data_IF_191356031955
#
_entry.id   IF_191356031955
#
_cell.length_a   1.000
_cell.length_b   1.000
_cell.length_c   1.000
_cell.angle_alpha   90.00
_cell.angle_beta   90.00
_cell.angle_gamma   90.00
#
_symmetry.space_group_name_H-M   'P 1'
#
loop_
_entity.id
_entity.type
_entity.pdbx_description
1 polymer ?
#
# COMPACT_ATOMS: atom_id res chain seq x y z
N UNK A 1 -27.56 -2.72 9.66
CA UNK A 1 -26.80 -3.05 10.69
C UNK A 1 -25.21 -2.90 10.23
N UNK A 2 -24.18 -2.16 11.35
CA UNK A 2 -23.42 -2.02 10.69
C UNK A 2 -22.00 -3.17 11.36
N UNK A 3 -21.04 -3.13 11.04
CA UNK A 3 -20.01 -4.04 11.29
C UNK A 3 -19.55 -3.44 12.63
N UNK A 4 -18.83 -4.74 13.68
CA UNK A 4 -17.79 -4.22 14.65
C UNK A 4 -16.36 -4.65 14.95
N UNK A 5 -15.94 -3.76 14.37
CA UNK A 5 -14.45 -3.51 13.73
C UNK A 5 -13.65 -3.15 14.75
N UNK A 6 -12.30 -3.35 14.18
CA UNK A 6 -11.35 -3.92 15.06
C UNK A 6 -9.89 -2.98 14.48
N UNK A 7 -9.22 -1.87 14.63
CA UNK A 7 -8.11 -1.59 14.21
C UNK A 7 -6.72 -1.87 15.21
N UNK A 8 -5.67 -2.61 14.66
CA UNK A 8 -4.85 -2.87 15.65
C UNK A 8 -3.88 -1.94 15.28
N UNK A 9 -2.89 -1.63 16.03
CA UNK A 9 -1.80 -1.04 15.50
C UNK A 9 -2.15 0.74 15.23
N UNK A 10 -3.63 0.70 15.77
CA UNK A 10 -4.19 2.02 15.67
C UNK A 10 -3.56 3.27 15.81
N UNK A 11 -2.37 3.72 17.01
CA UNK A 11 -1.41 4.67 17.08
C UNK A 11 -0.40 5.20 15.70
N UNK A 12 -0.04 3.66 14.68
CA UNK A 12 0.86 3.82 13.92
C UNK A 12 0.20 5.30 12.66
N UNK A 13 0.99 5.21 12.00
CA UNK A 13 1.12 6.00 10.55
C UNK A 13 -0.32 5.55 10.27
N UNK A 14 -0.42 4.13 9.58
CA UNK A 14 -1.03 2.87 8.71
C UNK A 14 -2.36 3.20 9.57
N UNK A 15 -2.50 2.91 11.05
CA UNK A 15 -3.45 2.77 11.91
C UNK A 15 -4.43 3.69 11.93
N UNK A 16 -3.86 4.72 12.18
CA UNK A 16 -4.84 6.24 12.42
C UNK A 16 -5.24 6.63 11.04
N UNK A 17 -4.35 6.43 9.74
CA UNK A 17 -4.97 6.30 8.44
C UNK A 17 -6.23 5.22 7.93
N UNK A 18 -6.61 4.32 8.34
CA UNK A 18 -7.39 3.31 8.59
C UNK A 18 -8.23 3.89 9.39
N UNK A 19 -8.45 4.50 10.77
CA UNK A 19 -9.41 5.41 10.87
C UNK A 19 -10.25 6.20 10.84
N UNK A 20 -9.18 6.76 9.69
CA UNK A 20 -9.69 8.53 9.16
C UNK A 20 -10.68 7.58 7.74
N UNK A 21 -10.00 6.67 6.98
CA UNK A 21 -10.62 6.39 5.59
C UNK A 21 -11.51 5.65 6.28
N UNK A 22 -11.37 4.94 7.13
CA UNK A 22 -13.36 3.90 7.55
C UNK A 22 -14.42 5.10 7.56
N UNK A 23 -14.28 6.48 8.58
CA UNK A 23 -15.02 7.40 8.60
C UNK A 23 -14.96 8.17 7.33
N UNK A 24 -14.24 8.66 6.63
CA UNK A 24 -13.94 9.49 4.99
C UNK A 24 -15.36 8.72 4.16
N UNK A 25 -14.83 7.00 4.44
CA UNK A 25 -16.03 6.24 3.34
C UNK A 25 -16.97 5.98 3.46
N UNK A 26 -17.41 6.67 4.68
CA UNK A 26 -18.41 6.45 5.84
C UNK A 26 -19.04 4.85 5.69
N UNK A 27 -17.95 3.85 6.30
CA UNK A 27 -17.84 1.98 6.24
C UNK A 27 -18.98 2.46 7.58
N UNK A 28 -20.15 1.43 7.24
CA UNK A 28 -20.83 1.24 8.21
C UNK A 28 -20.04 0.37 9.49
N UNK A 29 -20.25 1.44 10.34
CA UNK A 29 -19.63 0.96 12.11
C UNK A 29 -20.22 1.25 13.04
N UNK A 30 -20.82 -0.17 13.39
CA UNK A 30 -21.61 -0.01 14.87
C UNK A 30 -20.84 -0.22 15.98
N UNK A 31 -19.48 -0.97 15.92
CA UNK A 31 -18.37 -0.55 16.88
C UNK A 31 -17.27 -0.61 16.50
N UNK A 32 -16.52 0.47 17.30
CA UNK A 32 -14.86 0.50 17.11
C UNK A 32 -14.35 0.07 17.97
N UNK A 33 -13.09 -0.81 18.15
CA UNK A 33 -12.11 -1.08 18.82
C UNK A 33 -10.41 -0.54 18.24
N UNK A 34 -9.97 0.29 18.98
CA UNK A 34 -8.41 0.56 18.67
C UNK A 34 -7.70 0.20 19.21
N UNK A 35 -6.59 -0.79 18.83
CA UNK A 35 -5.62 -1.73 19.42
C UNK A 35 -4.31 -0.97 19.35
N UNK A 36 -3.75 -1.13 20.69
CA UNK A 36 -2.06 -0.84 20.67
C UNK A 36 -1.52 -1.64 21.72
N UNK A 37 -0.01 -1.67 21.65
CA UNK A 37 0.56 -1.81 22.70
C UNK A 37 0.41 -1.32 23.75
N UNK A 38 0.96 -2.49 25.10
CA UNK A 38 0.54 -1.99 26.03
C UNK A 38 1.38 -0.44 26.14
N UNK A 39 2.65 0.12 25.51
CA UNK A 39 3.15 1.03 25.44
C UNK A 39 2.45 2.84 25.24
N UNK A 40 1.40 2.17 24.27
CA UNK A 40 0.35 3.13 23.19
C UNK A 40 -0.81 3.28 23.96
N UNK A 41 -1.01 2.50 25.40
CA UNK A 41 -2.10 2.21 26.16
C UNK A 41 -3.22 3.26 26.47
N UNK A 42 -4.39 3.57 26.49
CA UNK A 42 -5.06 4.62 26.79
C UNK A 42 -4.65 5.92 25.74
N UNK A 43 -3.93 5.85 25.11
CA UNK A 43 -4.35 6.99 24.07
C UNK A 43 -5.15 7.39 22.94
N UNK A 44 -5.62 8.52 23.06
CA UNK A 44 -6.43 9.05 22.07
C UNK A 44 -6.15 8.97 20.82
N UNK A 45 -7.09 8.62 20.36
CA UNK A 45 -7.00 8.49 18.38
C UNK A 45 -8.32 8.41 17.67
N UNK A 46 -8.73 9.52 16.68
CA UNK A 46 -9.55 9.95 15.84
C UNK A 46 -10.38 8.95 15.10
N UNK A 47 -11.86 9.11 15.57
CA UNK A 47 -12.05 8.18 14.62
C UNK A 47 -13.91 9.34 13.80
N UNK A 48 -13.84 9.76 12.73
CA UNK A 48 -14.43 10.86 12.56
C UNK A 48 -14.43 12.12 13.85
N UNK A 49 -15.48 12.24 13.51
CA UNK A 49 -15.39 13.31 14.99
C UNK A 49 -15.49 13.10 16.56
N UNK A 50 -15.27 11.41 16.62
CA UNK A 50 -14.99 10.63 17.76
C UNK A 50 -13.92 10.81 18.16
N UNK A 51 -13.69 10.22 19.59
CA UNK A 51 -12.30 10.49 20.05
C UNK A 51 -12.55 9.14 20.94
N UNK A 52 -11.51 7.65 20.44
CA UNK A 52 -11.50 6.79 21.09
C UNK A 52 -10.32 6.46 21.75
N UNK A 53 -10.25 5.82 23.00
CA UNK A 53 -9.03 5.01 23.97
C UNK A 53 -8.64 4.01 23.00
N UNK A 54 -7.24 3.95 22.86
CA UNK A 54 -6.69 2.38 22.82
C UNK A 54 -6.73 1.96 23.89
N UNK A 55 -7.38 0.07 23.17
CA UNK A 55 -7.20 -0.89 24.17
C UNK A 55 -5.59 -1.82 23.97
N UNK A 56 -5.34 -2.87 25.33
CA UNK A 56 -4.62 -3.67 25.11
C UNK A 56 -4.41 -5.10 24.06
N UNK A 57 -3.83 -5.05 22.75
CA UNK A 57 -4.06 -5.99 22.18
C UNK A 57 -3.62 -7.31 22.89
N UNK A 58 -3.04 -7.18 23.78
CA UNK A 58 -2.28 -9.01 24.35
C UNK A 58 -3.15 -9.53 25.17
N UNK A 59 -4.60 -8.64 25.93
CA UNK A 59 -5.55 -9.13 26.34
C UNK A 59 -7.02 -8.87 25.90
N UNK A 60 -7.35 -8.49 24.77
CA UNK A 60 -8.22 -8.20 24.16
C UNK A 60 -9.22 -9.51 23.33
N UNK A 61 -9.84 -9.54 23.70
CA UNK A 61 -10.87 -10.80 23.28
C UNK A 61 -12.31 -10.24 21.71
N UNK A 62 -11.36 -10.97 20.89
CA UNK A 62 -12.43 -10.71 19.29
C UNK A 62 -13.47 -11.46 19.01
N UNK A 63 -13.61 -11.65 20.20
CA UNK A 63 -15.16 -12.70 19.94
C UNK A 63 -16.38 -12.44 19.73
N UNK A 64 -17.24 -12.30 18.56
CA UNK A 64 -18.30 -11.46 18.18
C UNK A 64 -17.81 -10.14 17.64
N UNK A 65 -16.29 -9.93 17.43
CA UNK A 65 -15.87 -8.81 16.52
C UNK A 65 -16.27 -9.64 14.80
N UNK A 66 -16.16 -8.76 13.59
CA UNK A 66 -16.98 -8.95 12.35
C UNK A 66 -15.69 -9.06 11.86
N UNK A 67 -14.44 -7.83 11.48
CA UNK A 67 -13.10 -7.54 11.19
C UNK A 67 -12.29 -6.87 11.42
N UNK A 68 -11.25 -7.19 11.27
CA UNK A 68 -9.86 -6.28 11.98
C UNK A 68 -8.95 -6.22 11.23
N UNK A 69 -8.60 -4.92 11.35
CA UNK A 69 -7.55 -3.85 10.38
C UNK A 69 -6.18 -4.21 11.06
N UNK A 70 -5.47 -4.90 10.20
CA UNK A 70 -4.22 -5.10 11.14
C UNK A 70 -2.84 -4.51 10.64
N UNK A 71 -2.18 -3.17 11.20
CA UNK A 71 -1.40 -2.03 11.02
C UNK A 71 -0.18 -2.73 12.12
N UNK A 72 -0.03 -3.91 12.18
CA UNK A 72 1.11 -4.53 13.48
C UNK A 72 1.89 -5.20 12.21
N UNK A 73 3.27 -5.18 12.33
CA UNK A 73 3.90 -5.80 12.27
C UNK A 73 4.07 -7.40 12.07
N UNK A 74 4.96 -8.50 11.05
CA UNK A 74 4.83 -9.55 10.77
C UNK A 74 4.76 -10.18 11.91
N UNK A 75 5.70 -9.67 13.19
CA UNK A 75 5.64 -10.78 14.45
C UNK A 75 4.74 -10.70 15.25
N UNK A 76 3.92 -9.78 15.40
CA UNK A 76 2.48 -9.27 15.80
C UNK A 76 1.51 -9.96 15.33
N UNK A 77 1.37 -9.75 13.84
CA UNK A 77 0.40 -10.89 13.31
C UNK A 77 0.67 -12.13 13.01
N UNK A 78 1.77 -12.64 13.49
CA UNK A 78 2.03 -14.15 13.50
C UNK A 78 1.68 -14.59 15.05
N UNK A 79 1.28 -13.59 15.88
CA UNK A 79 0.65 -14.09 17.12
C UNK A 79 -1.04 -13.68 17.53
N UNK A 80 -1.44 -12.58 16.86
CA UNK A 80 -2.62 -12.15 17.07
C UNK A 80 -3.80 -12.55 15.86
N UNK A 81 -3.14 -12.57 14.36
CA UNK A 81 -4.14 -13.00 12.96
C UNK A 81 -4.95 -14.29 13.59
N UNK A 82 -4.16 -15.63 13.88
CA UNK A 82 -4.81 -16.33 14.21
C UNK A 82 -5.96 -16.49 15.14
N UNK A 83 -5.43 -15.93 16.48
CA UNK A 83 -6.67 -15.91 17.62
C UNK A 83 -7.68 -15.24 16.87
N UNK A 84 -7.53 -14.12 16.20
CA UNK A 84 -8.76 -13.24 15.80
C UNK A 84 -9.56 -13.98 14.73
N UNK A 85 -9.31 -14.90 13.81
CA UNK A 85 -9.64 -15.94 13.03
C UNK A 85 -9.97 -17.32 13.85
N UNK A 86 -9.73 -17.72 14.80
CA UNK A 86 -10.18 -18.73 15.39
C UNK A 86 -11.54 -18.02 16.54
N UNK A 87 -11.49 -16.80 16.55
CA UNK A 87 -12.60 -15.57 17.39
C UNK A 87 -14.00 -15.67 16.27
N UNK A 88 -13.76 -15.95 15.05
CA UNK A 88 -14.70 -15.68 14.02
C UNK A 88 -14.73 -14.31 13.58
N UNK A 89 -13.43 -13.64 13.67
CA UNK A 89 -13.39 -11.85 13.05
C UNK A 89 -12.51 -12.48 11.81
N UNK A 90 -12.71 -11.60 10.59
CA UNK A 90 -12.18 -12.00 9.47
C UNK A 90 -10.72 -10.71 9.72
N UNK A 91 -9.71 -11.44 9.39
CA UNK A 91 -8.25 -10.25 9.67
C UNK A 91 -7.88 -9.82 7.83
N UNK A 92 -7.74 -8.62 8.11
CA UNK A 92 -7.14 -8.02 6.78
C UNK A 92 -5.56 -7.32 6.93
N UNK A 93 -4.65 -8.23 6.41
CA UNK A 93 -3.33 -8.13 7.80
C UNK A 93 -2.17 -7.40 6.34
N UNK A 94 -1.69 -6.14 7.08
CA UNK A 94 -1.27 -4.76 6.45
C UNK A 94 0.32 -5.46 6.23
N UNK A 95 0.87 -6.58 6.90
CA UNK A 95 2.07 -7.23 7.36
C UNK A 95 2.78 -7.99 5.67
N UNK A 96 3.69 -8.15 5.84
CA UNK A 96 4.35 -9.48 4.86
C UNK A 96 4.32 -10.49 4.95
N UNK A 97 3.47 -11.13 5.98
CA UNK A 97 3.47 -12.36 7.02
C UNK A 97 3.13 -13.16 5.93
N UNK A 98 1.66 -12.80 5.54
CA UNK A 98 0.20 -13.60 5.00
C UNK A 98 0.73 -13.47 3.13
N UNK A 99 1.09 -12.58 2.82
CA UNK A 99 1.33 -12.10 0.99
C UNK A 99 1.44 -13.59 0.56
N UNK A 100 2.64 -14.35 0.70
CA UNK A 100 2.73 -14.77 -0.54
C UNK A 100 2.42 -16.57 0.12
N UNK A 101 1.47 -17.10 1.31
CA UNK A 101 0.68 -17.95 1.53
C UNK A 101 -0.17 -18.61 0.35
N UNK A 102 -0.31 -19.73 0.19
CA UNK A 102 -1.09 -19.73 -1.02
C UNK A 102 -2.75 -19.85 -0.88
N UNK A 103 -2.33 -20.05 0.51
CA UNK A 103 -4.16 -20.40 1.25
C UNK A 103 -4.69 -19.30 1.74
N UNK A 104 -4.01 -17.76 1.58
CA UNK A 104 -4.08 -16.47 2.01
C UNK A 104 -4.25 -15.58 0.97
N UNK A 105 -5.33 -14.93 0.55
CA UNK A 105 -5.94 -14.30 -0.61
C UNK A 105 -4.80 -12.90 -0.60
N UNK A 106 -4.02 -12.51 -1.38
CA UNK A 106 -3.08 -11.23 -1.36
C UNK A 106 -4.53 -10.04 -2.45
N UNK A 107 -4.94 -9.54 -2.28
CA UNK A 107 -6.11 -8.81 -3.11
C UNK A 107 -5.73 -7.01 -2.97
N UNK A 108 -6.16 -6.64 -3.70
CA UNK A 108 -6.43 -5.14 -4.69
C UNK A 108 -7.73 -5.16 -5.28
N UNK A 109 -8.39 -4.79 -4.73
CA UNK A 109 -9.85 -4.45 -5.42
C UNK A 109 -10.03 -4.30 -6.75
N UNK A 110 -9.38 -3.22 -7.19
CA UNK A 110 -9.57 -2.97 -8.53
C UNK A 110 -8.59 -3.98 -9.86
N UNK A 111 -8.40 -4.81 -9.12
CA UNK A 111 -7.58 -5.52 -9.59
C UNK A 111 -8.03 -6.97 -9.95
N UNK A 112 -7.91 -7.79 -8.67
CA UNK A 112 -8.67 -9.18 -8.20
C UNK A 112 -9.48 -9.47 -7.45
N UNK A 113 -10.57 -8.69 -7.40
CA UNK A 113 -11.81 -8.77 -6.61
C UNK A 113 -12.22 -10.01 -6.22
N UNK A 114 -12.42 -11.10 -7.32
CA UNK A 114 -13.40 -12.33 -7.05
C UNK A 114 -12.08 -13.38 -6.33
N UNK A 115 -10.73 -13.08 -5.68
CA UNK A 115 -9.81 -13.89 -5.02
C UNK A 115 -10.37 -13.14 -3.78
N UNK A 116 -11.46 -12.50 -3.04
CA UNK A 116 -11.62 -12.72 -2.09
C UNK A 116 -12.73 -13.96 -1.11
N UNK A 117 -13.08 -14.56 -2.36
CA UNK A 117 -13.78 -15.63 -2.23
C UNK A 117 -12.73 -17.12 -1.08
N UNK A 118 -11.58 -16.72 -1.24
CA UNK A 118 -10.35 -17.22 -0.24
C UNK A 118 -10.27 -17.02 0.81
N UNK A 119 -10.41 -15.69 1.25
CA UNK A 119 -11.10 -15.63 2.90
C UNK A 119 -11.22 -16.81 4.29
N UNK A 120 -12.42 -17.63 3.09
CA UNK A 120 -12.88 -18.66 4.16
C UNK A 120 -11.50 -19.44 4.74
N UNK A 121 -10.41 -19.61 3.68
CA UNK A 121 -8.98 -20.41 4.12
C UNK A 121 -8.36 -20.19 5.49
N UNK A 122 -8.17 -19.09 5.60
CA UNK A 122 -7.50 -19.14 6.86
C UNK A 122 -8.63 -18.13 7.88
N UNK A 123 -9.54 -17.22 7.34
CA UNK A 123 -10.11 -15.92 7.66
C UNK A 123 -9.27 -14.75 7.58
N UNK A 124 -8.36 -15.00 6.77
CA UNK A 124 -7.03 -13.81 6.76
C UNK A 124 -7.38 -13.70 5.35
N UNK A 125 -6.91 -12.16 5.07
CA UNK A 125 -6.52 -11.22 3.98
C UNK A 125 -5.30 -11.08 3.55
N UNK A 126 -4.55 -10.72 2.64
CA UNK A 126 -3.55 -9.99 2.54
C UNK A 126 -3.44 -8.51 2.12
N UNK A 127 -2.95 -7.61 2.45
CA UNK A 127 -3.00 -6.35 1.53
C UNK A 127 -1.50 -6.27 1.60
N UNK A 128 -1.49 -5.97 0.06
CA UNK A 128 0.13 -5.93 -0.64
C UNK A 128 1.59 -5.11 0.24
N UNK A 129 2.33 -4.79 -0.79
CA UNK A 129 2.75 -4.00 -0.34
C UNK A 129 2.62 -2.87 -1.26
N UNK A 130 3.21 -1.40 0.03
CA UNK A 130 2.65 -0.20 -0.92
C UNK A 130 2.70 0.31 -2.64
N UNK A 131 4.15 -0.05 -3.05
CA UNK A 131 4.39 0.34 -3.83
C UNK A 131 3.62 -0.87 -4.94
N UNK A 132 3.98 -1.97 -5.03
CA UNK A 132 2.60 -2.64 -5.52
C UNK A 132 1.40 -2.98 -5.38
N UNK A 133 0.81 -2.55 -5.06
CA UNK A 133 -0.58 -1.82 -4.62
C UNK A 133 -0.83 -0.51 -6.06
N UNK A 134 -0.34 0.38 -6.30
CA UNK A 134 -0.44 1.07 -6.59
C UNK A 134 0.34 1.00 -8.29
N UNK A 135 1.19 0.16 -8.41
CA UNK A 135 1.61 -0.34 -9.75
C UNK A 135 0.40 -1.39 -10.14
N UNK A 136 0.19 -1.99 -9.42
CA UNK A 136 -1.13 -3.25 -9.97
C UNK A 136 -2.08 -2.55 -10.79
N UNK A 137 -2.55 -1.50 -10.22
CA UNK A 137 -3.98 -0.70 -10.18
C UNK A 137 -3.20 -0.26 -11.61
N UNK A 138 -2.40 0.45 -12.33
CA UNK A 138 -2.01 0.66 -13.11
C UNK A 138 -1.90 -0.30 -14.39
N UNK A 139 -0.96 -1.49 -14.23
CA UNK A 139 -1.27 -2.22 -14.88
C UNK A 139 -2.41 -3.39 -15.25
N UNK A 140 -3.05 -3.33 -14.28
CA UNK A 140 -4.29 -3.99 -14.47
C UNK A 140 -5.11 -3.95 -15.69
N UNK A 141 -5.29 -2.75 -16.46
CA UNK A 141 -6.44 -2.63 -17.24
C UNK A 141 -5.46 -2.40 -18.59
N UNK A 142 -4.34 -2.72 -18.59
CA UNK A 142 -3.24 -2.31 -19.87
C UNK A 142 -2.99 -4.02 -19.98
N UNK A 143 -3.00 -4.47 -18.45
CA UNK A 143 -2.59 -6.36 -19.19
C UNK A 143 -4.11 -7.08 -19.75
N UNK A 144 -5.04 -6.08 -19.10
CA UNK A 144 -6.54 -6.74 -19.86
C UNK A 144 -6.66 -6.91 -21.51
N UNK A 145 -6.08 -5.66 -21.74
CA UNK A 145 -6.14 -5.53 -23.33
C UNK A 145 -5.01 -6.03 -23.72
N UNK A 146 -3.68 -5.77 -23.85
CA UNK A 146 -2.69 -6.05 -24.54
C UNK A 146 -1.59 -7.24 -23.97
N UNK A 147 -1.86 -7.60 -23.02
CA UNK A 147 -0.89 -8.95 -22.03
C UNK A 147 0.32 -8.41 -21.82
N UNK A 148 0.35 -7.98 -21.01
CA UNK A 148 2.05 -7.87 -20.56
C UNK A 148 3.18 -8.36 -20.24
N UNK A 149 3.91 -8.11 -21.44
CA UNK A 149 5.03 -9.81 -21.25
C UNK A 149 6.32 -9.13 -19.93
N UNK A 150 6.36 -8.15 -19.77
CA UNK A 150 7.66 -7.62 -19.31
C UNK A 150 7.46 -6.36 -18.76
N UNK A 151 7.75 -6.38 -17.00
CA UNK A 151 7.34 -4.69 -16.57
C UNK A 151 9.19 -4.77 -16.04
N UNK A 152 9.81 -3.25 -16.37
CA UNK A 152 10.86 -2.40 -15.70
C UNK A 152 10.20 -1.43 -14.26
N UNK A 153 10.82 -1.32 -13.66
CA UNK A 153 9.80 -0.19 -12.31
C UNK A 153 11.21 0.20 -11.58
N UNK A 154 11.28 1.57 -11.60
CA UNK A 154 12.03 2.27 -10.45
C UNK A 154 11.08 3.07 -9.69
N UNK A 155 11.29 2.64 -8.14
CA UNK A 155 10.44 3.38 -7.15
C UNK A 155 11.17 4.60 -7.03
N UNK A 156 10.76 5.40 -6.51
CA UNK A 156 10.29 6.58 -5.34
C UNK A 156 10.12 7.04 -4.35
N UNK A 157 10.55 6.39 -3.81
CA UNK A 157 9.49 5.22 -1.96
C UNK A 157 10.08 6.88 -1.17
N UNK A 158 8.94 7.19 -0.51
CA UNK A 158 9.07 8.33 0.64
C UNK A 158 9.43 7.40 1.67
N UNK A 159 9.56 8.08 2.80
CA UNK A 159 10.53 7.86 4.68
C UNK A 159 9.29 7.38 4.98
N UNK A 160 8.00 8.11 5.33
CA UNK A 160 6.84 7.40 5.15
C UNK A 160 6.99 5.68 5.46
N UNK A 161 7.34 5.34 4.78
CA UNK A 161 7.55 3.53 4.13
C UNK A 161 7.89 2.88 5.37
N UNK A 162 8.97 3.64 5.69
CA UNK A 162 9.48 3.55 6.93
C UNK A 162 9.27 3.75 8.54
N UNK A 163 7.77 4.29 8.62
CA UNK A 163 7.32 4.79 9.79
C UNK A 163 7.29 5.71 10.17
N UNK A 164 6.87 6.38 11.52
CA UNK A 164 7.17 7.76 11.70
C UNK A 164 9.18 7.84 12.36
N UNK A 165 9.56 6.62 12.59
CA UNK A 165 10.92 6.75 12.82
C UNK A 165 11.48 7.66 11.78
N UNK A 166 11.31 7.08 10.58
CA UNK A 166 11.92 7.52 8.79
C UNK A 166 11.83 9.01 8.71
N UNK A 167 10.08 9.35 9.25
CA UNK A 167 10.13 10.80 8.81
C UNK A 167 10.74 11.42 9.62
N UNK A 168 10.65 11.35 11.06
CA UNK A 168 11.88 11.60 12.06
C UNK A 168 13.14 12.00 11.74
N UNK A 169 13.47 11.07 11.21
CA UNK A 169 15.02 11.47 10.74
C UNK A 169 15.12 12.13 9.32
N UNK A 170 14.69 11.70 8.54
CA UNK A 170 14.51 12.73 7.15
C UNK A 170 14.41 14.47 8.13
N UNK A 171 13.07 14.54 9.25
CA UNK A 171 13.23 15.89 9.46
C UNK A 171 14.15 16.91 10.45
N UNK A 172 14.93 15.63 11.18
CA UNK A 172 16.48 16.05 11.77
C UNK A 172 17.10 16.10 11.20
N UNK A 173 17.65 15.48 10.56
CA UNK A 173 18.70 15.60 9.24
C UNK A 173 18.54 17.15 8.46
N UNK A 174 17.53 17.24 7.78
CA UNK A 174 17.13 18.18 7.20
C UNK A 174 17.03 19.73 7.75
N UNK A 175 16.95 19.70 9.82
CA UNK A 175 17.37 20.78 10.01
C UNK A 175 18.76 20.70 10.56
N UNK A 176 19.68 19.69 10.34
CA UNK A 176 20.83 19.53 10.80
C UNK A 176 21.80 20.33 9.77
N UNK A 177 21.70 19.59 8.95
CA UNK A 177 22.02 20.65 7.83
C UNK A 177 22.29 21.88 7.44
N UNK A 178 21.21 22.81 8.11
CA UNK A 178 21.44 23.98 8.30
C UNK A 178 21.40 24.60 9.54
N UNK A 179 22.09 23.58 10.78
CA UNK A 179 22.69 23.69 11.72
C UNK A 179 23.87 23.10 11.68
N UNK A 180 25.15 23.73 11.80
CA UNK A 180 26.29 22.67 11.51
C UNK A 180 27.26 22.51 12.74
N UNK A 181 26.20 22.83 13.87
CA UNK A 181 26.79 22.29 15.18
C UNK A 181 25.50 20.94 15.65
N UNK A 182 24.76 20.57 15.10
CA UNK A 182 24.21 19.52 15.19
C UNK A 182 24.03 18.18 14.30
N UNK A 183 25.23 17.68 14.22
CA UNK A 183 25.37 16.49 13.26
C UNK A 183 24.01 15.37 13.76
N UNK A 184 23.48 15.13 12.89
CA UNK A 184 21.92 13.73 12.93
C UNK A 184 22.66 12.55 12.06
N UNK A 185 23.10 11.79 13.20
CA UNK A 185 23.21 10.47 11.74
C UNK A 185 22.63 9.55 11.67
N UNK A 186 22.66 8.22 10.72
CA UNK A 186 21.63 7.42 10.43
C UNK A 186 21.31 6.72 11.33
N UNK A 187 20.23 6.61 11.63
CA UNK A 187 19.51 5.61 12.55
C UNK A 187 18.57 4.55 12.17
N UNK A 188 17.67 5.19 11.59
CA UNK A 188 16.80 4.05 10.70
C UNK A 188 17.30 3.57 9.24
N UNK A 189 18.15 4.45 8.35
CA UNK A 189 18.35 4.21 7.28
C UNK A 189 19.71 3.81 7.28
N UNK A 190 20.39 2.98 6.16
CA UNK A 190 21.72 2.73 6.24
C UNK A 190 22.81 4.34 5.81
N UNK A 191 22.12 4.95 5.25
CA UNK A 191 22.36 6.40 4.84
C UNK A 191 21.98 7.20 5.37
N UNK A 192 22.55 8.97 5.41
CA UNK A 192 21.65 9.85 5.69
C UNK A 192 20.62 10.19 4.29
N UNK A 193 19.87 10.42 4.59
CA UNK A 193 18.44 10.17 4.03
C UNK A 193 18.04 11.71 3.21
N UNK A 194 18.42 13.14 4.23
CA UNK A 194 18.22 14.27 3.66
C UNK A 194 19.32 14.80 2.47
N UNK A 195 18.68 15.31 1.68
CA UNK A 195 18.43 15.48 0.11
C UNK A 195 19.44 14.33 -0.27
N UNK A 196 19.74 13.21 -0.52
CA UNK A 196 19.87 12.15 -0.94
C UNK A 196 19.17 11.23 -1.22
N UNK A 197 19.78 9.82 -2.08
CA UNK A 197 19.12 8.72 -2.56
C UNK A 197 19.46 7.56 -2.40
N UNK A 198 18.88 6.73 -1.78
CA UNK A 198 19.54 5.76 -1.14
C UNK A 198 18.53 4.12 -1.84
N UNK A 199 19.46 3.67 -3.17
CA UNK A 199 19.32 2.58 -3.74
C UNK A 199 18.91 0.96 -2.64
N UNK A 200 18.56 0.97 -1.59
CA UNK A 200 18.45 -0.05 -0.60
C UNK A 200 17.35 0.06 0.11
N UNK A 201 15.91 -0.31 0.21
CA UNK A 201 15.23 -1.13 0.51
C UNK A 201 15.12 -2.41 1.19
N UNK A 202 14.73 -2.50 2.59
CA UNK A 202 14.82 -4.18 3.33
C UNK A 202 16.29 -4.54 2.81
N UNK A 203 16.35 -5.77 3.14
CA UNK A 203 17.46 -6.80 3.32
C UNK A 203 17.69 -6.68 2.19
N UNK A 204 18.93 -7.17 1.75
CA UNK A 204 19.50 -8.27 0.36
C UNK A 204 19.91 -9.26 0.72
N UNK A 205 18.92 -9.99 -0.56
CA UNK A 205 18.93 -11.64 -0.91
C UNK A 205 20.22 -11.84 -2.12
N UNK A 206 20.21 -13.11 -1.74
CA UNK A 206 21.61 -13.72 -2.31
C UNK A 206 21.59 -13.50 -3.94
N UNK A 207 20.65 -13.29 -4.72
CA UNK A 207 20.80 -12.43 -5.55
C UNK A 207 21.36 -11.07 -6.21
N UNK A 208 21.47 -10.38 -5.08
CA UNK A 208 21.76 -9.16 -5.17
C UNK A 208 20.82 -7.92 -5.20
N UNK A 209 19.15 -8.67 -5.33
CA UNK A 209 18.03 -7.79 -4.91
C UNK A 209 17.72 -7.61 -3.60
N UNK A 210 16.59 -6.44 -3.66
CA UNK A 210 16.45 -6.45 -2.12
C UNK A 210 15.23 -6.99 -1.85
N UNK A 211 14.84 -7.60 -0.80
CA UNK A 211 13.12 -7.96 -0.44
C UNK A 211 12.26 -7.27 -0.84
N UNK A 212 12.38 -5.56 -0.49
CA UNK A 212 11.28 -5.16 -1.18
C UNK A 212 11.45 -4.98 -2.93
N UNK A 213 12.20 -5.57 -3.86
CA UNK A 213 12.29 -5.72 -5.09
C UNK A 213 11.83 -6.57 -5.74
N UNK A 214 11.90 -8.22 -4.28
CA UNK A 214 11.23 -9.41 -4.63
C UNK A 214 9.81 -9.37 -4.61
N UNK A 215 9.37 -8.23 -3.37
CA UNK A 215 7.97 -8.22 -3.36
C UNK A 215 7.07 -7.94 -4.41
N UNK A 216 7.45 -7.00 -5.13
CA UNK A 216 7.02 -6.27 -6.16
C UNK A 216 7.14 -7.15 -7.24
N UNK A 217 8.03 -8.07 -7.04
CA UNK A 217 8.12 -9.03 -8.18
C UNK A 217 6.69 -10.44 -7.74
N UNK A 218 7.18 -10.78 -6.71
CA UNK A 218 5.78 -11.72 -6.49
C UNK A 218 4.66 -11.54 -6.25
N UNK A 219 4.16 -10.01 -5.60
CA UNK A 219 3.03 -9.98 -5.69
C UNK A 219 1.95 -9.39 -6.81
N UNK A 220 3.34 -9.07 -7.62
CA UNK A 220 2.59 -8.46 -9.23
C UNK A 220 2.17 -10.02 -9.74
N UNK A 221 3.12 -11.01 -9.78
CA UNK A 221 2.62 -11.99 -10.46
C UNK A 221 1.49 -12.52 -9.60
N UNK A 222 1.17 -12.90 -8.48
CA UNK A 222 0.25 -13.48 -7.91
C UNK A 222 -1.45 -12.80 -7.79
N UNK A 223 -1.26 -11.36 -7.87
CA UNK A 223 -2.33 -10.61 -8.47
C UNK A 223 -3.13 -9.99 -9.78
N UNK A 224 -2.00 -10.29 -10.88
CA UNK A 224 -2.46 -9.94 -12.00
C UNK A 224 -2.69 -11.46 -12.70
N UNK A 225 -0.71 -11.77 -13.10
CA UNK A 225 -0.56 -12.98 -13.97
C UNK A 225 0.93 -13.57 -13.21
N UNK A 226 1.13 -14.80 -13.23
CA UNK A 226 2.28 -15.57 -12.79
C UNK A 226 3.20 -15.34 -14.18
N UNK A 227 2.47 -14.95 -15.19
CA UNK A 227 3.42 -15.00 -16.87
C UNK A 227 4.31 -13.47 -16.58
N UNK A 228 3.87 -12.53 -15.93
CA UNK A 228 4.60 -11.23 -16.29
C UNK A 228 6.12 -10.91 -15.43
N UNK A 229 6.83 -11.03 -16.35
CA UNK A 229 8.08 -10.77 -16.01
C UNK A 229 8.42 -9.36 -15.11
N UNK A 230 9.09 -9.07 -14.25
CA UNK A 230 9.15 -8.17 -13.47
C UNK A 230 10.67 -7.65 -13.09
N UNK A 231 11.30 -6.85 -13.35
CA UNK A 231 12.48 -6.63 -12.49
C UNK A 231 12.47 -4.96 -12.38
N UNK A 232 12.56 -4.62 -11.08
CA UNK A 232 12.53 -3.69 -9.91
C UNK A 232 13.65 -3.19 -9.02
N UNK A 233 13.94 -1.80 -9.17
CA UNK A 233 14.91 -0.75 -8.19
C UNK A 233 14.28 -0.03 -7.47
N UNK A 234 14.54 -0.66 -5.96
CA UNK A 234 13.54 0.32 -5.13
C UNK A 234 14.75 1.23 -4.54
N UNK A 235 14.18 2.76 -4.24
CA UNK A 235 14.79 3.60 -4.34
C UNK A 235 14.30 4.55 -2.83
N UNK A 236 14.98 4.45 -1.72
CA UNK A 236 14.37 5.97 -0.44
C UNK A 236 14.88 6.96 -1.32
N UNK A 237 13.72 7.98 -1.19
CA UNK A 237 14.08 9.00 -1.25
C UNK A 237 13.59 10.42 -0.61
N UNK A 238 14.10 11.19 -0.31
CA UNK A 238 13.83 12.57 1.22
C UNK A 238 12.30 13.05 0.93
N UNK A 239 11.37 12.65 0.76
CA UNK A 239 10.23 12.64 0.44
C UNK A 239 9.04 12.08 1.76
N UNK A 240 8.33 13.05 2.28
CA UNK A 240 7.52 12.61 3.22
C UNK A 240 6.64 11.41 3.21
N UNK A 241 5.66 11.67 2.12
CA UNK A 241 4.58 10.94 1.90
C UNK A 241 4.55 11.04 0.59
N UNK A 242 3.96 9.82 -0.04
CA UNK A 242 3.78 9.50 -1.87
C UNK A 242 5.06 8.62 -2.38
N UNK A 243 4.50 7.58 -2.63
CA UNK A 243 5.55 7.16 -3.48
C UNK A 243 5.67 7.36 -5.36
N UNK A 244 6.18 7.13 -5.93
CA UNK A 244 6.42 7.42 -7.46
C UNK A 244 7.30 6.05 -8.06
N UNK A 245 6.90 6.16 -9.02
CA UNK A 245 7.21 4.99 -10.00
C UNK A 245 7.28 5.65 -11.36
N UNK A 246 8.72 5.38 -11.61
CA UNK A 246 9.22 5.28 -13.33
C UNK A 246 8.56 3.77 -13.82
N UNK A 247 7.61 3.46 -14.74
CA UNK A 247 7.27 2.31 -15.13
C UNK A 247 7.13 1.96 -16.53
N UNK A 248 8.15 1.11 -17.27
CA UNK A 248 8.34 0.75 -18.79
C UNK A 248 7.83 -0.90 -18.49
N UNK A 249 6.68 -0.76 -19.48
CA UNK A 249 5.92 -1.79 -19.80
C UNK A 249 5.85 -2.33 -21.35
N UNK A 250 6.19 -3.59 -21.35
CA UNK A 250 6.38 -4.45 -22.80
C UNK A 250 5.27 -5.47 -22.93
N UNK A 251 4.35 -4.90 -23.70
CA UNK A 251 3.16 -6.06 -24.05
C UNK A 251 3.57 -6.86 -25.23
N UNK A 252 2.49 -8.04 -25.21
CA UNK A 252 2.47 -8.79 -26.56
C UNK A 252 1.95 -8.53 -27.86
N UNK A 253 0.88 -7.83 -27.31
CA UNK A 253 0.06 -6.85 -28.31
C UNK A 253 0.46 -5.57 -28.48
N UNK A 254 0.45 -4.67 -29.68
CA UNK A 254 0.35 -3.30 -29.95
C UNK A 254 -0.47 -2.38 -29.27
N UNK A 255 -0.37 -1.34 -28.39
CA UNK A 255 -1.15 -0.77 -27.47
C UNK A 255 -0.48 0.76 -27.79
N UNK A 256 -1.11 1.53 -28.64
CA UNK A 256 -0.93 3.08 -28.77
C UNK A 256 -1.33 3.19 -27.17
N UNK A 257 -0.70 4.68 -27.57
CA UNK A 257 -0.44 5.77 -25.95
C UNK A 257 -1.31 6.23 -25.86
N UNK A 258 -2.45 6.68 -26.80
CA UNK A 258 -3.70 7.54 -26.71
C UNK A 258 -4.90 6.58 -26.02
N UNK A 259 -4.73 5.04 -27.14
CA UNK A 259 -5.98 4.42 -25.96
C UNK A 259 -5.33 3.34 -24.86
N UNK A 260 -4.32 4.06 -24.39
CA UNK A 260 -3.48 3.30 -23.53
C UNK A 260 -3.80 4.14 -22.09
N UNK A 261 -4.10 5.69 -22.16
CA UNK A 261 -4.43 6.73 -21.76
C UNK A 261 -6.10 6.98 -21.42
N UNK A 262 -6.63 6.70 -22.55
CA UNK A 262 -7.86 6.59 -22.46
C UNK A 262 -8.68 5.15 -21.73
N UNK A 263 -8.06 4.24 -21.62
CA UNK A 263 -7.90 2.67 -20.69
C UNK A 263 -8.12 2.97 -19.17
N UNK A 264 -6.75 3.89 -19.26
CA UNK A 264 -6.25 4.50 -17.92
C UNK A 264 -7.49 5.28 -17.25
N UNK A 265 -7.90 6.51 -18.07
CA UNK A 265 -8.76 7.14 -17.68
C UNK A 265 -10.33 6.83 -17.10
N UNK A 266 -10.65 5.56 -17.55
CA UNK A 266 -11.77 4.47 -17.63
C UNK A 266 -11.49 3.56 -16.07
N UNK A 267 -10.55 3.53 -15.93
CA UNK A 267 -9.87 2.50 -15.08
C UNK A 267 -10.57 3.19 -13.52
N UNK A 268 -10.70 2.16 -12.73
CA UNK A 268 -11.43 2.14 -10.99
C UNK A 268 -10.16 3.27 -10.27
N UNK A 269 -10.05 3.53 -9.63
CA UNK A 269 -9.13 4.21 -8.63
C UNK A 269 -7.68 4.77 -9.10
N UNK A 270 -8.06 5.48 -10.99
CA UNK A 270 -6.83 5.88 -11.25
C UNK A 270 -6.88 7.55 -11.83
N UNK A 271 -6.31 8.17 -11.94
CA UNK A 271 -6.50 9.65 -11.98
C UNK A 271 -5.33 9.89 -13.28
N UNK A 272 -6.07 9.60 -14.19
CA UNK A 272 -5.04 10.20 -15.18
C UNK A 272 -4.62 11.98 -15.32
N UNK A 273 -3.19 12.37 -14.92
CA UNK A 273 -3.11 13.78 -15.04
C UNK A 273 -1.64 14.24 -16.11
N UNK A 274 -1.82 13.92 -17.62
CA UNK A 274 -0.93 13.51 -18.61
C UNK A 274 -0.80 14.91 -19.36
N UNK A 275 -0.49 16.02 -19.06
CA UNK A 275 -0.29 17.27 -20.47
C UNK A 275 1.23 16.99 -20.68
N UNK A 276 1.23 17.31 -21.92
CA UNK A 276 2.58 17.69 -22.60
C UNK A 276 3.08 19.20 -22.50
N UNK A 277 3.22 19.58 -21.49
CA UNK A 277 3.43 21.11 -20.80
C UNK A 277 4.17 20.81 -19.13
N UNK A 278 4.46 22.16 -18.96
CA UNK A 278 5.42 22.68 -18.12
C UNK A 278 4.66 22.12 -16.64
N UNK A 279 4.94 21.35 -16.27
CA UNK A 279 3.91 20.67 -14.82
C UNK A 279 2.77 20.15 -14.97
N UNK A 280 2.64 19.79 -16.00
CA UNK A 280 1.19 18.91 -16.46
C UNK A 280 1.64 17.17 -15.85
N UNK A 281 1.97 16.84 -15.15
CA UNK A 281 1.90 15.77 -14.20
C UNK A 281 1.63 16.07 -12.79
N UNK A 282 1.92 14.85 -11.85
CA UNK A 282 1.53 14.85 -10.72
C UNK A 282 2.97 14.39 -9.69
N UNK A 283 3.42 14.87 -8.59
CA UNK A 283 4.37 14.83 -8.19
C UNK A 283 3.82 14.26 -6.72
N UNK A 284 4.57 13.40 -5.28
CA UNK A 284 4.74 12.87 -4.28
C UNK A 284 3.57 14.03 -3.95
N UNK A 285 4.22 14.78 -3.63
CA UNK A 285 3.53 16.45 -2.92
C UNK A 285 2.07 16.89 -2.74
N UNK A 286 1.40 16.16 -4.59
CA UNK A 286 -0.06 17.08 -4.87
C UNK A 286 -0.42 15.48 -4.52
N UNK A 287 -0.61 14.39 -4.67
CA UNK A 287 -0.76 12.86 -4.36
C UNK A 287 -1.32 12.87 -2.66
N UNK A 288 -0.56 13.86 -1.75
CA UNK A 288 -0.93 13.53 -0.45
C UNK A 288 -2.55 13.86 0.28
N UNK A 289 -3.06 12.52 0.88
CA UNK A 289 -4.70 13.09 1.39
C UNK A 289 -5.51 12.48 0.14
N UNK A 290 -4.86 12.33 -1.21
CA UNK A 290 -6.13 11.44 -2.04
C UNK A 290 -5.79 10.22 -1.87
N UNK A 291 -7.32 9.45 -2.61
CA UNK A 291 -7.15 8.59 -2.93
C UNK A 291 -7.34 7.22 -4.28
N UNK A 292 -6.55 8.50 -5.06
CA UNK A 292 -6.74 8.19 -6.93
C UNK A 292 -5.07 7.69 -6.78
N UNK A 293 -4.76 6.84 -7.56
CA UNK A 293 -3.40 6.44 -8.09
C UNK A 293 -3.21 7.45 -9.67
N UNK A 294 -2.51 8.14 -9.19
CA UNK A 294 -2.18 8.93 -10.62
C UNK A 294 -1.50 8.85 -11.46
N UNK A 295 -1.47 8.80 -12.73
CA UNK A 295 -0.85 8.53 -13.93
C UNK A 295 -1.05 9.60 -14.85
N UNK A 296 0.53 9.61 -15.30
CA UNK A 296 1.35 10.57 -16.17
C UNK A 296 1.96 10.40 -16.79
N UNK A 297 2.90 10.91 -18.09
CA UNK A 297 4.56 10.45 -18.63
C UNK A 297 3.62 9.74 -19.56
N UNK A 298 2.56 9.23 -20.04
CA UNK A 298 2.24 8.31 -20.60
C UNK A 298 3.27 8.73 -22.10
N UNK A 299 3.67 7.67 -22.50
CA UNK A 299 4.01 7.54 -23.70
C UNK A 299 4.70 6.46 -24.59
N UNK A 300 4.87 6.03 -25.69
CA UNK A 300 5.22 5.22 -26.14
C UNK A 300 7.13 5.01 -25.63
N UNK A 301 7.31 3.73 -26.03
CA UNK A 301 8.92 3.64 -25.31
C UNK A 301 9.11 2.79 -27.14
N UNK A 302 10.30 3.91 -28.16
CA UNK A 302 10.64 3.57 -29.01
C UNK A 302 11.44 3.04 -29.35
N UNK A 303 11.98 2.33 -28.30
CA UNK A 303 13.04 1.15 -28.61
C UNK A 303 12.87 -0.26 -28.03
N UNK A 304 11.64 -0.78 -28.07
CA UNK A 304 11.05 -1.67 -28.29
C UNK A 304 9.41 -1.92 -29.18
N UNK A 305 9.44 -3.43 -29.28
CA UNK A 305 8.35 -3.29 -30.68
C UNK A 305 6.91 -2.39 -29.53
N UNK A 306 6.26 -3.38 -28.76
CA UNK A 306 5.18 -2.86 -28.29
C UNK A 306 5.12 -2.28 -26.84
N UNK A 307 6.26 -1.45 -26.34
CA UNK A 307 6.34 -0.35 -25.12
C UNK A 307 5.69 0.59 -24.51
N UNK A 308 5.39 1.43 -23.64
CA UNK A 308 4.85 2.29 -22.61
C UNK A 308 5.28 1.99 -21.64
N UNK A 309 5.59 3.69 -21.42
CA UNK A 309 6.44 4.17 -20.53
C UNK A 309 5.28 4.66 -19.73
N UNK A 310 5.03 5.13 -18.00
CA UNK A 310 4.32 5.84 -17.90
C UNK A 310 4.76 5.92 -16.42
N UNK A 311 4.20 7.08 -15.44
CA UNK A 311 5.03 7.81 -14.28
C UNK A 311 3.69 7.37 -13.05
N UNK A 312 3.65 6.75 -12.29
CA UNK A 312 2.66 6.33 -11.48
C UNK A 312 3.31 6.77 -9.82
N UNK A 313 2.10 7.62 -9.34
CA UNK A 313 1.95 8.28 -7.65
C UNK A 313 0.92 8.08 -7.09
N UNK A 314 1.09 7.61 -6.13
CA UNK A 314 -0.36 7.74 -5.00
C UNK A 314 0.49 7.79 -3.63
N UNK A 315 -0.43 8.95 -2.59
CA UNK A 315 -0.11 8.23 -1.43
C UNK A 315 0.28 7.13 -0.84
N UNK A 316 1.24 6.47 -0.22
CA UNK A 316 1.38 5.33 -0.22
C UNK A 316 1.10 5.12 1.84
N UNK A 317 0.33 5.46 2.35
CA UNK A 317 -0.44 5.35 3.64
C UNK A 317 -1.96 4.99 3.38
N UNK A 318 -2.51 5.93 1.86
CA UNK A 318 -3.85 5.68 1.75
C UNK A 318 -3.53 4.36 0.85
N UNK A 319 -3.89 4.08 -0.56
CA UNK A 319 -3.73 3.34 -1.55
C UNK A 319 -3.17 2.38 -1.46
N UNK A 320 -1.52 2.30 -0.93
CA UNK A 320 -0.58 1.85 -0.73
C UNK A 320 -0.57 0.93 0.67
N UNK A 321 -1.68 1.23 1.25
CA UNK A 321 -2.22 0.39 2.82
C UNK A 321 -3.08 0.55 3.29
N UNK A 322 -3.31 1.68 3.93
CA UNK A 322 -4.99 2.13 4.91
C UNK A 322 -6.49 1.97 4.02
N UNK A 323 -6.09 2.88 2.65
CA UNK A 323 -7.10 2.34 1.87
C UNK A 323 -7.64 1.21 1.43
N UNK A 324 -6.73 1.24 0.61
CA UNK A 324 -6.24 -0.91 0.30
C UNK A 324 -7.04 -1.58 0.83
N UNK A 325 -6.99 -1.87 2.45
CA UNK A 325 -7.48 -2.67 3.69
C UNK A 325 -8.74 -1.89 3.37
N UNK A 326 -8.99 -0.71 3.89
CA UNK A 326 -10.42 -0.59 3.63
C UNK A 326 -11.51 -0.64 2.83
N UNK A 327 -10.89 -0.56 1.31
CA UNK A 327 -11.76 -0.95 -0.01
C UNK A 327 -11.65 -3.26 0.28
N UNK A 328 -11.00 -3.44 0.47
CA UNK A 328 -11.13 -5.02 0.94
C UNK A 328 -12.06 -5.20 2.00
N UNK A 329 -12.19 -4.80 3.36
CA UNK A 329 -13.34 -4.40 4.43
C UNK A 329 -14.82 -4.50 3.42
N UNK A 330 -14.50 -3.01 2.55
CA UNK A 330 -15.97 -2.99 1.51
C UNK A 330 -15.93 -3.68 0.46
N UNK A 331 -15.23 -4.63 -0.04
CA UNK A 331 -15.41 -5.48 -1.02
C UNK A 331 -16.07 -7.18 0.33
N UNK A 332 -15.64 -6.90 0.75
CA UNK A 332 -15.84 -8.09 2.01
C UNK A 332 -17.10 -8.02 2.64
N UNK A 333 -17.69 -6.59 2.84
CA UNK A 333 -18.76 -6.23 3.59
C UNK A 333 -20.28 -6.45 2.44
N UNK A 334 -19.72 -6.18 1.28
CA UNK A 334 -20.45 -6.28 -0.18
C UNK A 334 -20.83 -8.11 -0.11
N UNK A 335 -19.79 -8.72 -0.43
CA UNK A 335 -19.96 -9.87 -0.97
C UNK A 335 -19.97 -11.04 -0.04
N UNK A 336 -19.62 -11.04 0.92
CA UNK A 336 -19.64 -11.81 1.88
C UNK A 336 -20.50 -11.85 3.06
N UNK A 337 -19.68 -11.10 4.05
CA UNK A 337 -20.40 -10.42 5.49
C UNK A 337 -22.07 -10.39 5.59
N UNK A 338 -22.66 -9.89 4.43
CA UNK A 338 -23.98 -9.32 3.89
C UNK A 338 -24.90 -8.65 4.83
N UNK A 339 -24.42 -7.87 6.07
CA UNK A 339 -24.92 -6.91 7.20
C UNK A 339 -25.31 -5.95 6.40
N UNK A 340 -27.01 -5.97 5.68
CA UNK A 340 -27.62 -4.99 4.97
C UNK A 340 -28.01 -3.98 5.66
#
# INVERSE_FOLDING_TARGET
MGYRVIVAGATGNVGREMLNILAERQFPVDEIAALASRRSLGTEVSFGDTTIKTQDLDVFDFTGWDLALFAIGSDATKTYAPKAAKAGCVVIDNSSLYRYDPEVPLIVPECNPDAIDGYANKMIIANPNCSTAQMVVALKPLHDRARIKRVVVSTYQSVSGAGKEGMDELWEQTKSVYNPTSEVPPTKFQKEIAFNVIPHIDSFMEDGSTKEEWKMVAETKKIIDPAIRVTATCVRVPVFVGHSEAVNIEFEDFLDEEEARDILRQAPGIMVVDKREAGGYITPKECVGDFATFISRIRQDSTIENGINLWCVSDNLRKGAALNAVQIAELLGRRVLKKG
#
